data_IF_106017676514
#
_entry.id   IF_106017676514
#
_cell.length_a   1.000
_cell.length_b   1.000
_cell.length_c   1.000
_cell.angle_alpha   90.00
_cell.angle_beta   90.00
_cell.angle_gamma   90.00
#
_symmetry.space_group_name_H-M   'P 1'
#
loop_
_entity.id
_entity.type
_entity.pdbx_description
1 polymer ?
#
# COMPACT_ATOMS: atom_id res chain seq x y z
N UNK A 1 72.91 49.52 4.89
CA UNK A 1 71.90 49.69 5.53
C UNK A 1 71.32 49.41 4.30
N UNK A 2 70.49 48.18 4.10
CA UNK A 2 70.34 47.09 5.43
C UNK A 2 71.09 45.72 4.50
N UNK A 3 71.26 45.00 4.91
CA UNK A 3 71.86 43.88 4.41
C UNK A 3 71.13 42.43 4.64
N UNK A 4 70.84 41.35 3.63
CA UNK A 4 70.36 39.91 4.18
C UNK A 4 69.93 38.85 2.87
N UNK A 5 70.50 38.05 2.26
CA UNK A 5 70.75 36.46 1.99
C UNK A 5 69.41 36.01 1.79
N UNK A 6 69.63 34.84 0.83
CA UNK A 6 68.86 34.10 -0.03
C UNK A 6 68.38 32.65 0.60
N UNK A 7 67.28 32.93 0.19
CA UNK A 7 66.42 30.83 -0.19
C UNK A 7 66.41 30.14 0.75
N UNK A 8 65.20 29.01 1.03
CA UNK A 8 65.37 27.94 0.29
C UNK A 8 64.48 27.04 0.17
N UNK A 9 64.43 26.23 -0.68
CA UNK A 9 63.77 25.33 -1.47
C UNK A 9 63.29 24.51 -0.35
N UNK A 10 62.35 23.58 -0.27
CA UNK A 10 62.17 21.70 0.19
C UNK A 10 60.44 21.75 0.47
N UNK A 11 60.35 20.22 -0.34
CA UNK A 11 59.57 19.34 0.58
C UNK A 11 57.88 19.26 -0.26
N UNK A 12 57.72 18.24 -1.54
CA UNK A 12 56.76 17.32 -1.18
C UNK A 12 56.17 16.97 0.43
N UNK A 13 54.99 17.21 -0.15
CA UNK A 13 54.20 16.11 0.70
C UNK A 13 52.73 15.58 -0.60
N UNK A 14 53.33 14.77 -1.32
CA UNK A 14 52.08 14.33 -2.26
C UNK A 14 50.82 13.45 -1.18
N UNK A 15 50.17 14.27 -1.73
CA UNK A 15 48.89 13.77 -0.40
C UNK A 15 48.36 13.12 -1.52
N UNK A 16 48.74 11.64 -1.42
CA UNK A 16 47.82 10.47 -1.65
C UNK A 16 46.63 10.08 -1.03
N UNK A 17 45.67 10.89 -1.73
CA UNK A 17 44.40 10.93 -1.39
C UNK A 17 43.88 9.14 -1.57
N UNK A 18 44.43 8.58 -0.21
CA UNK A 18 43.97 6.93 0.10
C UNK A 18 42.41 7.09 0.10
N UNK A 19 41.59 7.38 -1.07
CA UNK A 19 39.80 7.40 -1.16
C UNK A 19 39.95 5.73 -1.09
N UNK A 20 39.67 5.37 0.57
CA UNK A 20 38.93 4.26 1.18
C UNK A 20 38.00 3.84 0.35
N UNK A 21 38.23 2.54 -0.16
CA UNK A 21 36.90 2.14 -0.63
C UNK A 21 35.54 1.66 -0.08
N UNK A 22 35.77 2.16 1.62
CA UNK A 22 34.33 2.32 2.36
C UNK A 22 33.24 3.56 1.90
N UNK A 23 33.68 4.37 1.82
CA UNK A 23 33.08 5.91 1.13
C UNK A 23 32.19 5.65 0.01
N UNK A 24 32.67 5.06 -1.50
CA UNK A 24 31.41 4.67 -1.93
C UNK A 24 30.01 3.48 -2.18
N UNK A 25 30.64 2.83 -0.82
CA UNK A 25 29.27 1.63 0.05
C UNK A 25 28.33 2.74 0.47
N UNK A 26 29.31 4.01 0.99
CA UNK A 26 27.89 4.76 2.30
C UNK A 26 26.58 5.57 0.83
N UNK A 27 27.38 5.68 -0.31
CA UNK A 27 26.46 6.66 -0.71
C UNK A 27 25.63 6.77 -1.06
N UNK A 28 25.65 5.14 -1.93
CA UNK A 28 24.61 3.59 -2.81
C UNK A 28 23.65 3.20 -1.62
N UNK A 29 23.74 3.26 -0.08
CA UNK A 29 23.18 2.99 1.07
C UNK A 29 22.38 4.24 1.53
N UNK A 30 22.85 5.56 1.29
CA UNK A 30 21.61 6.69 1.77
C UNK A 30 20.61 6.72 0.27
N UNK A 31 21.15 6.80 -0.62
CA UNK A 31 19.94 6.26 -1.84
C UNK A 31 18.46 5.56 -1.77
N UNK A 32 19.46 4.27 -1.17
CA UNK A 32 18.42 3.23 -1.01
C UNK A 32 17.37 3.53 -0.17
N UNK A 33 17.76 3.94 1.30
CA UNK A 33 16.97 4.48 2.55
C UNK A 33 15.52 5.45 2.19
N UNK A 34 16.33 6.27 1.30
CA UNK A 34 14.97 7.21 1.18
C UNK A 34 13.77 6.82 -0.24
N UNK A 35 14.33 6.00 -0.50
CA UNK A 35 13.70 5.70 -1.89
C UNK A 35 12.50 4.44 -1.54
N UNK A 36 13.10 4.06 -0.15
CA UNK A 36 12.40 2.81 0.76
C UNK A 36 11.23 3.35 1.58
N UNK A 37 11.23 4.97 2.15
CA UNK A 37 10.18 5.54 2.71
C UNK A 37 9.27 6.19 1.84
N UNK A 38 9.88 6.42 0.91
CA UNK A 38 8.98 6.88 -0.31
C UNK A 38 7.78 5.69 -0.59
N UNK A 39 8.09 4.51 -0.73
CA UNK A 39 7.33 3.49 -1.19
C UNK A 39 6.47 3.59 -0.19
N UNK A 40 6.87 3.04 0.95
CA UNK A 40 6.23 2.62 2.10
C UNK A 40 5.29 4.06 2.58
N UNK A 41 5.39 4.61 1.86
CA UNK A 41 4.34 6.35 2.33
C UNK A 41 3.30 6.23 1.16
N UNK A 42 3.79 5.70 0.02
CA UNK A 42 2.59 5.76 -0.87
C UNK A 42 1.57 4.41 -0.91
N UNK A 43 2.44 2.84 -0.12
CA UNK A 43 1.62 2.11 0.17
C UNK A 43 0.24 2.42 0.91
N UNK A 44 0.90 3.27 2.10
CA UNK A 44 0.14 3.57 3.13
C UNK A 44 -0.99 5.01 2.76
N UNK A 45 -0.48 5.46 1.73
CA UNK A 45 -1.67 6.25 1.34
C UNK A 45 -2.58 5.41 0.40
N UNK A 46 -2.05 5.05 -0.35
CA UNK A 46 -3.05 3.70 -1.58
C UNK A 46 -3.86 3.26 -0.51
N UNK A 47 -3.64 2.37 0.15
CA UNK A 47 -4.13 1.50 1.24
C UNK A 47 -5.09 2.72 2.51
N UNK A 48 -5.24 3.65 2.55
CA UNK A 48 -6.01 4.49 3.15
C UNK A 48 -6.94 5.49 2.50
N UNK A 49 -6.56 5.65 0.78
CA UNK A 49 -7.65 5.57 -0.25
C UNK A 49 -8.49 4.64 -0.41
N UNK A 50 -8.14 3.26 -0.65
CA UNK A 50 -9.15 2.17 -0.41
C UNK A 50 -9.90 2.02 0.27
N UNK A 51 -9.44 2.33 1.97
CA UNK A 51 -10.08 2.38 3.02
C UNK A 51 -11.25 3.41 2.69
N UNK A 52 -11.31 4.83 2.48
CA UNK A 52 -12.13 5.92 2.53
C UNK A 52 -13.01 5.31 0.92
N UNK A 53 -12.91 5.06 -0.27
CA UNK A 53 -13.60 4.28 -0.76
C UNK A 53 -14.22 3.72 -0.23
N UNK A 54 -14.09 2.52 0.26
CA UNK A 54 -14.96 1.17 0.94
C UNK A 54 -15.52 2.04 2.20
N UNK A 55 -15.22 3.06 2.65
CA UNK A 55 -16.09 3.69 3.89
C UNK A 55 -17.45 4.34 3.07
N UNK A 56 -16.93 4.93 2.35
CA UNK A 56 -18.60 6.06 1.46
C UNK A 56 -18.69 4.80 0.55
N UNK A 57 -19.12 4.14 -0.18
CA UNK A 57 -19.45 2.63 -0.30
C UNK A 57 -20.36 2.28 0.59
N UNK A 58 -19.90 1.49 1.72
CA UNK A 58 -20.54 1.31 2.87
C UNK A 58 -21.09 1.85 3.45
N UNK A 59 -21.21 2.97 3.62
CA UNK A 59 -22.27 4.34 4.08
C UNK A 59 -23.12 4.28 3.21
N UNK A 60 -22.85 4.51 1.82
CA UNK A 60 -23.77 4.57 1.07
C UNK A 60 -25.19 3.35 0.45
N UNK A 61 -24.63 2.44 0.84
CA UNK A 61 -25.69 1.04 0.35
C UNK A 61 -25.99 1.07 2.13
N UNK A 62 -25.40 1.32 3.06
CA UNK A 62 -26.54 1.92 4.47
C UNK A 62 -27.59 2.55 4.07
N UNK A 63 -27.30 3.82 3.89
CA UNK A 63 -28.64 5.04 3.58
C UNK A 63 -29.03 4.73 2.54
N UNK A 64 -28.91 3.57 1.15
CA UNK A 64 -29.96 3.29 0.89
C UNK A 64 -30.93 2.19 1.13
N UNK A 65 -29.97 1.45 1.90
CA UNK A 65 -31.10 0.06 2.88
C UNK A 65 -32.39 0.93 3.74
N UNK A 66 -31.59 1.87 4.45
CA UNK A 66 -32.43 2.82 5.59
C UNK A 66 -33.67 3.91 4.53
N UNK A 67 -32.90 4.23 3.73
CA UNK A 67 -34.12 4.77 2.61
C UNK A 67 -35.46 3.82 1.99
N UNK A 68 -34.84 2.63 1.25
CA UNK A 68 -35.81 1.49 0.60
C UNK A 68 -36.58 1.00 1.90
N UNK A 69 -36.32 0.65 3.34
CA UNK A 69 -36.62 0.40 4.48
C UNK A 69 -37.69 1.08 4.78
N UNK A 70 -37.76 2.54 4.72
CA UNK A 70 -39.04 3.85 4.83
C UNK A 70 -39.82 3.67 3.58
N UNK A 71 -39.49 3.58 2.71
CA UNK A 71 -40.15 3.51 1.24
C UNK A 71 -41.61 1.87 1.54
N UNK A 72 -41.10 0.89 2.03
CA UNK A 72 -41.37 -0.36 2.28
C UNK A 72 -42.53 -0.01 3.30
N UNK A 73 -42.18 0.66 3.94
CA UNK A 73 -43.15 1.11 5.45
C UNK A 73 -44.26 1.72 5.05
N UNK A 74 -44.13 2.42 4.40
CA UNK A 74 -45.35 3.83 3.83
C UNK A 74 -46.12 3.10 2.64
N UNK A 75 -46.09 2.06 2.24
CA UNK A 75 -46.72 1.51 0.89
C UNK A 75 -47.23 -0.18 1.28
N UNK A 76 -47.66 -0.70 2.08
CA UNK A 76 -47.87 -1.83 2.88
C UNK A 76 -48.78 -2.93 1.53
N UNK A 77 -49.23 -1.87 1.00
CA UNK A 77 -50.55 -2.19 0.08
C UNK A 77 -50.66 -2.81 -0.80
N UNK A 78 -49.72 -2.56 -1.69
CA UNK A 78 -49.20 -3.01 -3.08
C UNK A 78 -48.34 -4.44 -3.22
N UNK A 79 -48.86 -5.66 -3.83
CA UNK A 79 -48.91 -6.78 -3.57
C UNK A 79 -47.91 -7.43 -4.94
N UNK A 80 -47.74 -6.73 -5.75
CA UNK A 80 -46.79 -7.56 -6.72
C UNK A 80 -44.87 -6.47 -6.55
N UNK A 81 -44.65 -5.00 -6.12
CA UNK A 81 -43.81 -4.28 -6.10
C UNK A 81 -43.03 -4.68 -4.50
N UNK A 82 -43.53 -5.51 -3.57
CA UNK A 82 -43.37 -5.78 -2.12
C UNK A 82 -41.80 -7.10 -2.49
N UNK A 83 -42.20 -7.57 -3.25
CA UNK A 83 -41.28 -8.70 -3.90
C UNK A 83 -40.06 -7.97 -4.55
N UNK A 84 -40.24 -7.47 -5.60
CA UNK A 84 -39.05 -6.92 -6.01
C UNK A 84 -37.86 -6.11 -4.95
N UNK A 85 -39.21 -5.00 -4.28
CA UNK A 85 -38.35 -4.08 -3.37
C UNK A 85 -37.53 -4.86 -2.20
N UNK A 86 -38.09 -6.19 -1.56
CA UNK A 86 -37.64 -7.01 -0.45
C UNK A 86 -36.40 -7.68 -1.38
N UNK A 87 -36.47 -8.00 -2.51
CA UNK A 87 -35.33 -8.75 -3.53
C UNK A 87 -34.04 -7.45 -3.17
N UNK A 88 -33.84 -6.51 -3.47
CA UNK A 88 -33.19 -5.57 -3.73
C UNK A 88 -32.61 -4.90 -2.38
N UNK A 89 -33.57 -5.21 -1.45
CA UNK A 89 -32.89 -5.00 0.02
C UNK A 89 -31.78 -6.11 0.41
N UNK A 90 -32.56 -7.05 0.30
CA UNK A 90 -31.15 -8.18 0.64
C UNK A 90 -30.13 -7.88 -0.25
N UNK A 91 -30.01 -7.89 -1.44
CA UNK A 91 -29.15 -7.03 -2.50
C UNK A 91 -28.13 -6.44 -2.20
N UNK A 92 -28.84 -4.84 -1.54
CA UNK A 92 -28.18 -3.92 -0.96
C UNK A 92 -27.64 -4.27 0.59
N UNK A 93 -27.78 -5.66 1.55
CA UNK A 93 -27.32 -5.93 2.14
C UNK A 93 -26.18 -6.84 2.33
N UNK A 94 -26.59 -7.49 0.76
CA UNK A 94 -25.18 -8.40 0.65
C UNK A 94 -23.95 -7.29 0.29
N UNK A 95 -24.34 -6.20 -0.41
CA UNK A 95 -22.96 -5.32 -0.90
C UNK A 95 -22.46 -4.49 0.27
N UNK A 96 -23.22 -4.02 1.09
CA UNK A 96 -22.89 -3.60 2.58
C UNK A 96 -21.93 -4.76 3.18
N UNK A 97 -22.43 -5.32 3.21
CA UNK A 97 -21.19 -6.95 4.39
C UNK A 97 -20.23 -6.81 3.26
N UNK A 98 -20.11 -7.21 1.62
CA UNK A 98 -19.00 -7.45 0.95
C UNK A 98 -17.81 -5.50 1.42
N UNK A 99 -18.21 -4.67 1.30
CA UNK A 99 -17.45 -3.72 1.97
C UNK A 99 -17.00 -3.40 3.10
N UNK A 100 -17.99 -3.67 4.46
CA UNK A 100 -17.52 -3.73 5.55
C UNK A 100 -16.20 -4.84 5.59
N UNK A 101 -16.50 -5.97 5.01
CA UNK A 101 -15.51 -7.24 4.59
C UNK A 101 -14.11 -6.34 4.07
N UNK A 102 -14.42 -5.78 3.37
CA UNK A 102 -13.44 -5.29 2.31
C UNK A 102 -12.80 -4.14 3.81
N UNK A 103 -13.35 -3.40 3.89
CA UNK A 103 -12.73 -1.98 4.90
C UNK A 103 -12.31 -3.20 6.33
N UNK A 104 -12.47 -3.92 6.55
CA UNK A 104 -11.34 -4.81 7.58
C UNK A 104 -10.62 -5.58 7.04
N UNK A 105 -10.44 -5.77 5.81
CA UNK A 105 -9.18 -6.30 5.17
C UNK A 105 -8.19 -5.32 4.69
N UNK A 106 -8.40 -3.91 4.50
CA UNK A 106 -7.93 -2.84 4.22
C UNK A 106 -7.09 -2.41 5.09
N UNK A 107 -7.74 -2.62 6.80
CA UNK A 107 -7.38 -2.65 7.58
C UNK A 107 -6.51 -3.36 8.35
N UNK A 108 -6.42 -4.75 7.91
CA UNK A 108 -5.62 -5.88 8.07
C UNK A 108 -4.04 -5.52 7.01
N UNK A 109 -4.56 -5.23 5.76
CA UNK A 109 -3.41 -4.49 4.92
C UNK A 109 -2.75 -3.22 5.58
N UNK A 110 -3.01 -2.24 6.20
CA UNK A 110 -2.55 -1.52 7.21
C UNK A 110 -1.83 -1.66 8.31
N UNK A 111 -2.13 -2.26 9.23
CA UNK A 111 -1.94 -3.16 9.87
C UNK A 111 -0.43 -4.04 9.90
N UNK A 112 -0.34 -4.67 8.67
CA UNK A 112 0.89 -5.16 8.31
C UNK A 112 1.63 -4.94 7.70
N UNK A 113 1.79 -3.24 7.06
CA UNK A 113 2.45 -2.43 6.59
C UNK A 113 2.72 -1.52 7.78
N UNK A 114 2.14 -1.49 8.54
CA UNK A 114 2.54 -0.48 9.87
C UNK A 114 3.58 -1.45 10.67
N UNK A 115 3.52 -2.57 10.99
CA UNK A 115 3.89 -3.91 11.69
C UNK A 115 5.33 -4.26 11.00
N UNK A 116 5.27 -4.47 9.70
CA UNK A 116 6.91 -4.45 8.78
C UNK A 116 6.34 -6.61 8.83
N UNK A 117 5.06 -6.88 8.78
CA UNK A 117 4.83 -7.84 8.58
C UNK A 117 4.83 -8.56 7.46
N UNK A 118 6.41 -8.82 6.78
CA UNK A 118 6.46 -9.68 5.38
C UNK A 118 5.48 -10.80 5.07
N UNK A 119 5.48 -11.65 5.64
CA UNK A 119 4.95 -12.97 5.47
C UNK A 119 2.95 -12.64 5.69
N UNK A 120 2.48 -11.76 6.37
CA UNK A 120 1.19 -11.20 6.37
C UNK A 120 0.79 -10.61 5.35
N UNK A 121 1.76 -10.15 4.90
CA UNK A 121 1.90 -8.56 3.59
C UNK A 121 1.88 -9.60 2.36
N UNK A 122 2.58 -10.16 1.95
CA UNK A 122 2.25 -11.39 0.86
C UNK A 122 1.25 -11.76 0.93
N UNK A 123 0.43 -12.35 1.81
CA UNK A 123 -0.90 -12.86 2.16
C UNK A 123 -1.78 -12.25 1.50
N UNK A 124 -1.54 -10.94 2.18
CA UNK A 124 -2.31 -9.75 1.73
C UNK A 124 -2.53 -9.63 0.70
N UNK A 125 -1.49 -9.38 -0.40
CA UNK A 125 -1.48 -9.42 -1.93
C UNK A 125 -1.71 -10.77 -2.13
N UNK A 126 -1.71 -11.52 -2.36
CA UNK A 126 -1.81 -12.86 -3.26
C UNK A 126 -3.56 -12.87 -3.14
N UNK A 127 -4.43 -12.54 -1.76
CA UNK A 127 -5.68 -12.87 -1.78
C UNK A 127 -6.17 -11.15 -2.66
N UNK A 128 -5.80 -10.28 -2.79
CA UNK A 128 -5.31 -8.99 -3.77
C UNK A 128 -5.89 -9.00 -4.83
N UNK A 129 -4.81 -10.24 -5.51
CA UNK A 129 -4.80 -10.92 -6.56
C UNK A 129 -5.76 -11.49 -7.16
N UNK A 130 -6.20 -12.43 -6.12
CA UNK A 130 -7.42 -13.44 -6.35
C UNK A 130 -8.75 -12.55 -6.69
N UNK A 131 -8.77 -12.02 -5.96
CA UNK A 131 -10.08 -10.92 -5.85
C UNK A 131 -10.09 -10.39 -7.14
N UNK A 132 -8.69 -9.97 -7.22
CA UNK A 132 -8.72 -9.00 -9.26
C UNK A 132 -9.12 -10.11 -10.01
N UNK A 133 -9.05 -11.13 -10.28
CA UNK A 133 -9.34 -12.35 -10.69
C UNK A 133 -10.59 -12.94 -10.79
N UNK A 134 -11.48 -12.77 -9.70
CA UNK A 134 -12.43 -13.04 -9.76
C UNK A 134 -13.53 -12.14 -9.53
N UNK A 135 -13.30 -10.73 -9.78
CA UNK A 135 -13.74 -9.39 -10.33
C UNK A 135 -13.81 -9.40 -12.01
N UNK A 136 -12.57 -9.60 -12.40
CA UNK A 136 -12.32 -10.17 -14.22
C UNK A 136 -13.16 -11.41 -14.79
N UNK A 137 -13.29 -12.55 -14.00
CA UNK A 137 -14.23 -13.44 -14.10
C UNK A 137 -15.98 -13.04 -14.25
N UNK A 138 -16.05 -12.98 -12.86
CA UNK A 138 -17.64 -12.09 -12.97
C UNK A 138 -17.85 -11.29 -14.13
N UNK A 139 -17.07 -10.51 -14.57
CA UNK A 139 -17.08 -9.40 -16.08
C UNK A 139 -17.24 -10.08 -16.58
N UNK A 140 -16.79 -10.61 -17.09
CA UNK A 140 -16.79 -11.58 -18.66
C UNK A 140 -18.06 -11.88 -18.57
N UNK A 141 -18.59 -12.78 -17.43
CA UNK A 141 -19.44 -13.81 -17.23
C UNK A 141 -20.77 -12.99 -17.80
N UNK A 142 -20.97 -11.94 -16.97
CA UNK A 142 -21.78 -10.65 -16.84
C UNK A 142 -22.16 -9.97 -18.20
N UNK A 143 -20.83 -10.29 -19.27
CA UNK A 143 -21.06 -9.58 -20.56
C UNK A 143 -21.02 -7.90 -20.13
N UNK A 144 -21.29 -7.23 -19.06
CA UNK A 144 -21.77 -6.01 -18.33
C UNK A 144 -20.40 -5.51 -18.37
N UNK A 145 -20.20 -4.94 -19.87
CA UNK A 145 -18.67 -3.84 -19.80
C UNK A 145 -19.41 -2.17 -19.34
N UNK A 146 -19.47 -2.21 -18.53
CA UNK A 146 -19.72 -0.71 -18.16
C UNK A 146 -18.45 -0.25 -17.51
N UNK A 147 -18.08 1.22 -18.26
CA UNK A 147 -17.08 1.88 -18.53
C UNK A 147 -16.31 2.33 -16.81
N UNK A 148 -17.28 1.85 -15.65
CA UNK A 148 -17.14 2.34 -14.52
C UNK A 148 -16.58 1.04 -14.21
N UNK A 149 -16.61 -0.53 -14.65
CA UNK A 149 -15.93 -1.67 -13.72
C UNK A 149 -14.33 -1.84 -14.34
N UNK A 150 -14.12 -0.70 -15.76
CA UNK A 150 -13.12 -0.83 -16.47
C UNK A 150 -12.01 -0.35 -15.58
N UNK A 151 -12.48 1.12 -15.19
CA UNK A 151 -11.74 1.88 -14.59
C UNK A 151 -11.40 1.36 -12.90
N UNK A 152 -12.31 0.26 -12.29
CA UNK A 152 -12.18 -0.06 -11.20
C UNK A 152 -11.09 -0.84 -11.14
N UNK A 153 -11.37 -1.95 -12.55
CA UNK A 153 -10.42 -3.00 -13.06
C UNK A 153 -8.91 -2.12 -12.66
N UNK A 154 -8.55 -0.79 -13.76
CA UNK A 154 -7.39 -0.21 -13.91
C UNK A 154 -7.03 0.56 -12.77
N UNK A 155 -7.40 0.48 -11.70
CA UNK A 155 -7.27 0.64 -10.41
C UNK A 155 -6.95 0.03 -9.82
N UNK A 156 -7.27 -1.14 -9.83
CA UNK A 156 -7.16 -2.48 -8.55
C UNK A 156 -5.90 -3.12 -9.29
N UNK A 157 -5.78 -3.14 -10.70
CA UNK A 157 -3.91 -3.65 -10.99
C UNK A 157 -3.15 -2.63 -10.70
N UNK A 158 -3.18 -1.41 -10.44
CA UNK A 158 -2.58 -0.45 -10.19
C UNK A 158 -1.89 -0.33 -9.16
N UNK A 159 -3.23 -0.45 -8.00
CA UNK A 159 -2.86 -1.12 -5.79
C UNK A 159 -2.19 -2.28 -6.49
N UNK A 160 -2.11 -3.37 -7.12
CA UNK A 160 -1.61 -4.30 -6.64
C UNK A 160 -0.75 -4.68 -7.69
N UNK A 161 0.16 -3.97 -8.22
CA UNK A 161 1.21 -3.59 -8.78
C UNK A 161 2.19 -2.48 -7.83
N UNK A 162 1.29 -1.86 -7.01
CA UNK A 162 2.51 -0.94 -5.87
C UNK A 162 2.73 -1.76 -4.78
N UNK A 163 1.46 -2.28 -4.74
CA UNK A 163 1.87 -3.68 -3.34
C UNK A 163 2.90 -4.56 -3.46
N UNK A 164 3.00 -4.92 -5.00
CA UNK A 164 3.72 -6.61 -5.44
C UNK A 164 5.42 -5.65 -5.35
N UNK A 165 5.42 -4.30 -5.74
CA UNK A 165 6.59 -3.41 -5.70
C UNK A 165 7.27 -3.43 -3.81
N UNK A 166 6.35 -3.37 -3.19
CA UNK A 166 6.61 -2.96 -1.80
C UNK A 166 7.11 -4.28 -1.33
N UNK A 167 6.58 -5.51 -1.66
CA UNK A 167 7.04 -6.76 -1.30
C UNK A 167 8.66 -6.88 -0.74
N UNK A 168 9.50 -6.26 -2.07
CA UNK A 168 10.65 -6.25 -2.39
C UNK A 168 11.05 -5.18 -1.69
N UNK A 169 10.73 -4.20 -1.33
CA UNK A 169 11.19 -3.26 -0.43
C UNK A 169 11.27 -3.36 0.91
N UNK A 170 10.22 -4.05 1.35
CA UNK A 170 9.61 -4.65 3.19
C UNK A 170 10.82 -5.74 3.33
N UNK A 171 11.23 -6.81 1.99
CA UNK A 171 12.04 -7.91 2.32
C UNK A 171 13.70 -7.20 2.76
N UNK A 172 14.01 -5.87 2.03
CA UNK A 172 15.22 -5.18 2.20
C UNK A 172 14.87 -5.00 3.95
N UNK A 173 13.86 -4.25 3.67
CA UNK A 173 14.31 -3.32 5.31
C UNK A 173 13.83 -4.08 6.32
N UNK A 174 13.45 -5.37 5.97
CA UNK A 174 13.97 -6.17 7.59
C UNK A 174 15.11 -6.85 7.48
N UNK A 175 15.40 -7.18 6.30
CA UNK A 175 17.14 -7.60 6.25
C UNK A 175 18.36 -6.33 6.97
N UNK A 176 17.66 -5.67 6.36
CA UNK A 176 18.97 -3.83 7.08
C UNK A 176 18.11 -4.12 8.87
N UNK A 177 17.31 -3.69 9.75
CA UNK A 177 16.80 -3.63 10.71
C UNK A 177 17.82 -5.54 11.07
N UNK A 178 16.99 -6.41 11.02
CA UNK A 178 18.25 -7.49 11.49
C UNK A 178 19.76 -7.72 11.40
N UNK A 179 20.33 -7.08 10.81
CA UNK A 179 22.00 -7.04 10.75
C UNK A 179 22.08 -5.39 11.35
N UNK A 180 21.51 -4.67 11.61
CA UNK A 180 21.29 -3.92 12.90
C UNK A 180 21.45 -4.28 14.00
N UNK A 181 20.05 -5.07 14.33
CA UNK A 181 20.25 -5.64 15.67
C UNK A 181 21.47 -6.88 16.20
N UNK A 182 21.74 -7.07 14.72
CA UNK A 182 23.21 -8.23 14.98
C UNK A 182 24.16 -7.28 15.67
N UNK A 183 24.52 -6.17 14.73
CA UNK A 183 25.92 -5.64 15.49
C UNK A 183 25.76 -4.46 16.26
N UNK A 184 24.61 -3.78 16.99
CA UNK A 184 24.43 -4.17 18.20
C UNK A 184 24.58 -5.00 19.29
N UNK A 185 24.14 -6.10 19.19
CA UNK A 185 24.56 -6.59 19.72
C UNK A 185 25.73 -7.60 20.30
N UNK A 186 26.35 -7.32 19.26
CA UNK A 186 28.02 -7.68 19.21
C UNK A 186 28.81 -6.49 19.70
N UNK A 187 28.36 -5.44 19.52
CA UNK A 187 29.10 -4.14 20.30
C UNK A 187 29.14 -4.23 21.73
N UNK A 188 28.13 -4.83 21.99
CA UNK A 188 27.53 -4.53 23.23
C UNK A 188 27.77 -6.15 24.62
N UNK A 189 28.47 -7.06 23.79
CA UNK A 189 29.25 -8.25 24.29
C UNK A 189 30.39 -7.72 24.65
#
# INVERSE_FOLDING_TARGET
>A
MTDSAPEPQASSRRGKNRTTPADTHQEGLKLTCCGCMDIRRGVILTLWIQFAIALLAAAAFLVLVLLIGSLVDSEKDQSADAATIAAAKESLWIYFGIYLLLLAFTCAGLYTVKYRKLKAFKGFVALNVLLLFGELGLTIALQSFQVWSIAGLVLRVYWVWVFYRYIATLAMEIEHIERQEELEDELYR
#
